data_IF_530755075929
#
_entry.id   IF_530755075929
#
_cell.length_a   1.000
_cell.length_b   1.000
_cell.length_c   1.000
_cell.angle_alpha   90.00
_cell.angle_beta   90.00
_cell.angle_gamma   90.00
#
_symmetry.space_group_name_H-M   'P 1'
#
loop_
_entity.id
_entity.type
_entity.pdbx_description
1 polymer ?
#
# COMPACT_ATOMS: atom_id res chain seq x y z
N UNK A 1 10.71 3.60 -3.22
CA UNK A 1 9.73 2.75 -1.66
C UNK A 1 8.55 2.38 -2.57
N UNK A 2 7.90 1.60 -2.16
CA UNK A 2 6.96 0.77 -3.35
C UNK A 2 5.12 1.44 -4.00
N UNK A 3 5.04 2.31 -3.34
CA UNK A 3 3.87 3.40 -3.75
C UNK A 3 2.58 2.81 -3.95
N UNK A 4 2.77 1.18 -4.34
CA UNK A 4 1.51 0.52 -5.01
C UNK A 4 0.11 0.84 -4.22
N UNK A 5 -0.44 1.30 -2.91
CA UNK A 5 -1.67 1.52 -2.21
C UNK A 5 -1.42 3.05 -2.94
N UNK A 6 -0.70 3.89 -2.98
CA UNK A 6 -0.99 5.41 -3.55
C UNK A 6 -1.42 5.27 -5.27
N UNK A 7 -1.00 4.61 -5.88
CA UNK A 7 -1.41 4.13 -7.34
C UNK A 7 -2.80 3.66 -7.28
N UNK A 8 -3.40 2.81 -6.60
CA UNK A 8 -4.55 2.08 -6.46
C UNK A 8 -5.44 2.82 -5.74
N UNK A 9 -5.52 4.17 -5.00
CA UNK A 9 -6.82 4.92 -4.58
C UNK A 9 -7.33 5.46 -5.03
N UNK A 10 -8.39 5.60 -5.70
CA UNK A 10 -9.82 6.03 -6.50
C UNK A 10 -9.30 7.76 -6.29
N UNK A 11 -9.41 7.88 -4.99
CA UNK A 11 -9.54 9.38 -4.80
C UNK A 11 -8.41 10.01 -4.73
N UNK A 12 -7.33 9.33 -5.07
CA UNK A 12 -5.71 10.03 -4.82
C UNK A 12 -5.68 10.62 -3.29
N UNK A 13 -6.37 9.51 -2.47
CA UNK A 13 -5.70 10.29 -0.94
C UNK A 13 -4.75 10.13 -0.11
N UNK A 14 -3.58 9.13 -0.55
CA UNK A 14 -2.16 8.15 -0.01
C UNK A 14 -1.46 9.14 -1.14
N UNK A 15 -0.56 9.94 -0.21
CA UNK A 15 0.34 10.75 -0.65
C UNK A 15 1.75 9.91 -1.67
N UNK A 16 2.30 10.02 -2.37
CA UNK A 16 3.53 9.21 -3.37
C UNK A 16 4.75 10.18 -2.54
N UNK A 17 4.93 10.92 -1.75
CA UNK A 17 5.97 11.55 -1.15
C UNK A 17 6.45 10.92 -0.03
N UNK A 18 7.37 11.46 1.08
CA UNK A 18 7.86 11.47 2.27
C UNK A 18 7.06 11.25 2.99
N UNK A 19 7.37 10.99 4.65
CA UNK A 19 6.55 11.31 5.18
C UNK A 19 6.77 13.20 6.00
N UNK A 20 5.64 13.21 6.91
CA UNK A 20 5.16 14.79 7.02
C UNK A 20 4.74 14.94 8.84
N UNK A 21 5.76 15.37 8.88
CA UNK A 21 5.60 15.82 10.61
C UNK A 21 4.12 16.80 11.15
N UNK A 22 2.90 15.88 11.56
CA UNK A 22 1.41 16.09 11.92
C UNK A 22 1.70 15.59 13.63
N UNK A 23 1.46 17.05 14.47
CA UNK A 23 1.38 16.98 15.49
C UNK A 23 2.30 16.29 16.02
N UNK A 24 3.50 16.56 15.76
CA UNK A 24 5.09 16.03 16.45
C UNK A 24 5.03 14.59 16.33
N UNK A 25 4.38 13.80 15.29
CA UNK A 25 4.95 12.78 15.16
C UNK A 25 4.80 12.52 13.17
N UNK A 26 5.65 11.89 12.81
CA UNK A 26 6.15 11.99 11.52
C UNK A 26 5.68 10.31 11.24
N UNK A 27 4.83 11.03 9.87
CA UNK A 27 3.81 10.00 9.30
C UNK A 27 3.15 10.26 8.09
N UNK A 28 3.28 9.28 6.99
CA UNK A 28 2.39 9.58 6.00
C UNK A 28 1.35 10.13 6.10
N UNK A 29 0.87 11.41 5.56
CA UNK A 29 -0.02 11.53 6.61
C UNK A 29 -1.53 11.65 5.03
N UNK A 30 -2.77 11.27 5.28
CA UNK A 30 -3.64 10.81 4.31
C UNK A 30 -3.95 12.09 4.04
N UNK A 31 -5.00 12.74 3.30
CA UNK A 31 -6.18 13.26 2.95
C UNK A 31 -7.17 12.52 2.94
N UNK A 32 -8.01 12.73 4.30
CA UNK A 32 -9.21 12.04 5.47
C UNK A 32 -10.31 12.32 4.38
N UNK A 33 -10.64 13.54 3.96
CA UNK A 33 -11.82 14.26 3.37
C UNK A 33 -11.90 13.39 1.81
N UNK A 34 -10.69 13.64 0.94
CA UNK A 34 -10.80 12.81 -0.25
C UNK A 34 -10.98 11.35 -0.15
N UNK A 35 -10.47 10.82 1.06
CA UNK A 35 -10.68 9.65 1.72
C UNK A 35 -12.47 8.97 1.69
N UNK A 36 -12.79 9.75 2.49
CA UNK A 36 -14.26 9.34 2.94
C UNK A 36 -14.88 10.32 1.68
N UNK A 37 -15.00 11.32 1.09
CA UNK A 37 -15.62 11.32 -0.28
C UNK A 37 -15.79 10.27 -1.53
N UNK A 38 -14.83 9.30 -1.31
CA UNK A 38 -14.78 8.41 -2.18
C UNK A 38 -15.58 7.26 -1.57
N UNK A 39 -15.66 7.00 -0.55
CA UNK A 39 -16.43 6.07 0.49
C UNK A 39 -18.01 6.49 0.23
N UNK A 40 -18.42 7.75 0.37
CA UNK A 40 -20.01 8.52 0.02
C UNK A 40 -19.88 7.64 -1.16
N UNK A 41 -19.02 8.18 -2.57
CA UNK A 41 -19.61 7.88 -4.00
C UNK A 41 -19.70 6.60 -4.13
N UNK A 42 -18.51 5.63 -3.55
CA UNK A 42 -19.08 3.92 -4.08
C UNK A 42 -20.12 3.14 -2.67
N UNK A 43 -20.95 3.73 -2.16
CA UNK A 43 -21.66 3.46 -1.28
C UNK A 43 -21.58 2.42 -0.49
N UNK A 44 -20.28 2.34 -0.37
CA UNK A 44 -19.74 0.94 0.69
C UNK A 44 -18.25 1.14 1.28
N UNK A 45 -17.65 0.69 2.28
CA UNK A 45 -16.48 0.69 2.78
C UNK A 45 -14.89 0.32 1.70
N UNK A 46 -14.20 1.71 1.30
CA UNK A 46 -13.14 1.31 0.87
C UNK A 46 -12.38 0.31 1.36
N UNK A 47 -11.51 -0.44 0.56
CA UNK A 47 -10.21 -1.06 1.28
C UNK A 47 -9.10 -1.41 -0.12
N UNK A 48 -9.11 -0.67 -1.07
CA UNK A 48 -7.99 -1.19 -2.05
C UNK A 48 -6.39 -0.99 -1.78
N UNK A 49 -6.33 -0.04 -0.80
CA UNK A 49 -5.29 0.59 -0.16
C UNK A 49 -4.46 -1.19 0.39
N UNK A 50 -5.56 -2.05 1.49
CA UNK A 50 -4.87 -3.19 1.96
C UNK A 50 -5.26 -4.30 1.34
N UNK A 51 -6.09 -4.18 0.26
CA UNK A 51 -6.43 -5.56 -0.60
C UNK A 51 -4.89 -5.57 -1.51
N UNK A 52 -4.59 -4.19 -2.07
CA UNK A 52 -3.21 -4.44 -2.80
C UNK A 52 -1.84 -4.47 -2.11
N UNK A 53 -1.75 -4.43 -1.06
CA UNK A 53 -0.77 -4.11 -0.34
C UNK A 53 0.34 -5.61 -0.02
N UNK A 54 1.37 -5.77 -0.46
CA UNK A 54 2.34 -6.70 -0.64
C UNK A 54 2.19 -7.76 1.03
N UNK A 55 1.84 -6.88 2.33
CA UNK A 55 2.33 -7.63 2.98
C UNK A 55 0.56 -8.34 3.60
N UNK A 56 -0.54 -8.00 3.06
CA UNK A 56 -1.44 -8.59 2.95
C UNK A 56 -2.22 -9.88 2.46
N UNK A 57 -1.26 -9.85 1.67
CA UNK A 57 -1.13 -11.84 1.10
C UNK A 57 -1.24 -13.04 2.27
N UNK A 58 -1.95 -13.77 1.53
CA UNK A 58 -2.55 -15.10 2.77
C UNK A 58 -1.04 -15.58 2.92
N UNK A 59 -0.82 -16.37 4.23
CA UNK A 59 -0.06 -16.85 4.98
C UNK A 59 0.23 -17.93 3.74
N UNK A 60 1.42 -17.97 3.60
CA UNK A 60 2.19 -19.26 2.31
C UNK A 60 3.56 -19.37 2.62
N UNK A 61 4.30 -20.38 2.43
CA UNK A 61 5.70 -20.34 2.78
C UNK A 61 6.42 -19.50 1.75
N UNK A 62 6.28 -19.40 0.96
CA UNK A 62 6.64 -18.00 0.03
C UNK A 62 6.75 -16.72 0.54
N UNK A 63 6.11 -16.43 0.81
CA UNK A 63 5.46 -14.57 1.82
C UNK A 63 5.76 -14.67 2.80
N UNK A 64 5.79 -16.01 3.33
CA UNK A 64 6.26 -15.87 4.73
C UNK A 64 7.70 -16.19 4.88
N UNK A 65 8.79 -16.28 3.84
CA UNK A 65 10.07 -16.21 3.53
C UNK A 65 10.58 -14.70 3.12
N UNK A 66 9.51 -14.03 2.36
CA UNK A 66 9.68 -12.90 1.49
C UNK A 66 9.66 -11.99 3.07
N UNK A 67 8.57 -12.18 3.67
CA UNK A 67 8.53 -11.20 4.74
C UNK A 67 9.63 -11.03 5.72
N UNK A 68 10.01 -12.43 5.96
CA UNK A 68 11.37 -12.40 6.81
C UNK A 68 12.30 -12.11 6.06
N UNK A 69 12.67 -12.24 4.78
CA UNK A 69 13.55 -11.24 4.05
C UNK A 69 13.24 -9.57 4.24
N UNK A 70 12.13 -9.22 4.38
CA UNK A 70 11.50 -7.82 3.89
C UNK A 70 12.14 -7.12 5.35
N UNK A 71 12.16 -7.81 6.56
CA UNK A 71 11.96 -6.99 7.49
C UNK A 71 13.83 -6.89 8.11
N UNK A 72 14.63 -7.87 7.36
CA UNK A 72 16.11 -7.92 7.75
C UNK A 72 17.21 -7.49 6.66
N UNK A 73 16.53 -7.07 5.57
CA UNK A 73 17.40 -6.33 4.68
C UNK A 73 16.73 -5.70 3.52
N UNK A 74 17.36 -4.35 3.53
CA UNK A 74 16.61 -2.93 2.45
C UNK A 74 16.83 -3.63 0.98
N UNK A 75 17.61 -4.06 0.87
CA UNK A 75 17.71 -4.70 -0.90
C UNK A 75 15.88 -5.65 -1.03
N UNK A 76 15.77 -6.71 -0.24
CA UNK A 76 14.44 -7.72 -0.18
C UNK A 76 13.43 -6.62 -0.08
N UNK A 77 13.64 -5.46 0.52
CA UNK A 77 12.48 -4.57 0.42
C UNK A 77 11.98 -4.19 -0.77
N UNK A 78 13.07 -3.76 -1.93
CA UNK A 78 12.95 -3.66 -3.34
C UNK A 78 12.51 -4.84 -4.25
N UNK A 79 13.34 -5.53 -4.36
CA UNK A 79 12.91 -7.02 -4.68
C UNK A 79 11.65 -7.38 -4.13
N UNK A 80 11.21 -7.38 -3.50
CA UNK A 80 9.76 -7.81 -3.00
C UNK A 80 8.40 -6.69 -3.44
N UNK A 81 9.01 -5.40 -3.69
CA UNK A 81 8.42 -4.67 -4.32
C UNK A 81 7.81 -4.57 -5.96
N UNK A 82 8.77 -4.87 -6.60
CA UNK A 82 8.75 -5.25 -7.66
C UNK A 82 8.10 -6.83 -8.11
N UNK A 83 9.03 -7.23 -7.26
CA UNK A 83 8.48 -9.11 -8.07
C UNK A 83 6.85 -9.05 -7.18
N UNK A 84 6.39 -7.84 -6.18
CA UNK A 84 4.71 -8.24 -6.29
C UNK A 84 4.06 -7.67 -7.23
N UNK A 85 4.57 -6.26 -7.67
CA UNK A 85 3.95 -5.97 -8.98
C UNK A 85 4.31 -7.13 -10.38
N UNK A 86 5.34 -7.53 -10.55
CA UNK A 86 5.71 -8.79 -11.40
C UNK A 86 4.30 -9.94 -11.89
N UNK A 87 3.78 -10.40 -10.10
CA UNK A 87 3.28 -11.63 -10.22
C UNK A 87 1.95 -10.80 -10.00
N UNK A 88 1.44 -10.30 -9.07
CA UNK A 88 0.59 -9.78 -8.58
C UNK A 88 -0.49 -8.78 -9.45
N UNK A 89 0.77 -7.75 -10.23
CA UNK A 89 0.42 -6.60 -11.12
C UNK A 89 0.33 -5.36 -10.30
N UNK A 90 0.92 -4.29 -10.86
CA UNK A 90 0.96 -2.85 -10.62
C UNK A 90 -0.59 -2.68 -10.18
N UNK A 91 -1.44 -2.41 -11.03
CA UNK A 91 -2.60 -1.86 -10.37
C UNK A 91 -3.84 -3.02 -10.25
N UNK A 92 -4.49 -3.12 -9.62
CA UNK A 92 -5.76 -3.95 -9.16
C UNK A 92 -6.67 -3.99 -10.30
N UNK A 93 -6.88 -5.02 -10.97
CA UNK A 93 -7.68 -5.58 -11.44
C UNK A 93 -9.08 -5.89 -10.69
N UNK A 94 -10.50 -5.03 -11.36
CA UNK A 94 -11.68 -5.19 -10.62
C UNK A 94 -12.47 -5.26 -11.76
#
# INVERSE_FOLDING_TARGET
MCKKCAVNCPSNAIPYGDQTTVRGIEKWQLNREACLMAWRVMVSDCGLCMKTCPFSHPPAFVHDMVRLGIKNSPFARKISAWGDDLFYGKKARY
#
